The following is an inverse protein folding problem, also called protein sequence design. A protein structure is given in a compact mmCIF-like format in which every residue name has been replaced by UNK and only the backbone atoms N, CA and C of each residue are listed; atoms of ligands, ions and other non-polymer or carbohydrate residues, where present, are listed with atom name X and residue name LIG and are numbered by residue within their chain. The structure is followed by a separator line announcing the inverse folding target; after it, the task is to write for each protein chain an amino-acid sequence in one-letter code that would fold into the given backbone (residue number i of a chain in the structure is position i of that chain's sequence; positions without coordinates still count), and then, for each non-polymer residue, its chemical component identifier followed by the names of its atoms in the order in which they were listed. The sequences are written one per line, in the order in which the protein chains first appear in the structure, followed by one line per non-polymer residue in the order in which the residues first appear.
data_IF_811811143311
#
_entry.id   IF_811811143311
#
_cell.length_a   1.000
_cell.length_b   1.000
_cell.length_c   1.000
_cell.angle_alpha   90.00
_cell.angle_beta   90.00
_cell.angle_gamma   90.00
#
_symmetry.space_group_name_H-M   'P 1'
#
loop_
_entity.id
_entity.type
_entity.pdbx_description
1 polymer ?
#
# COMPACT_ATOMS: atom_id res chain seq x y z
N UNK A 1 -9.24 -14.69 -9.11
CA UNK A 1 -9.97 -13.93 -10.13
C UNK A 1 -9.31 -12.44 -9.48
N UNK A 2 -8.99 -12.22 -10.54
CA UNK A 2 -8.44 -10.10 -10.87
C UNK A 2 -9.56 -9.14 -10.51
N UNK A 3 -9.35 -8.25 -9.45
CA UNK A 3 -10.43 -7.32 -8.97
C UNK A 3 -10.02 -6.04 -8.26
N UNK A 4 -10.78 -5.03 -9.26
CA UNK A 4 -10.38 -3.75 -9.17
C UNK A 4 -10.25 -2.83 -8.06
N UNK A 5 -9.77 -1.52 -7.63
CA UNK A 5 -9.73 -0.44 -6.62
C UNK A 5 -11.24 -0.81 -6.06
N UNK A 6 -12.63 -0.57 -7.14
CA UNK A 6 -13.76 -0.67 -6.02
C UNK A 6 -13.70 -1.39 -5.36
N UNK A 7 -13.92 -2.78 -5.45
CA UNK A 7 -13.63 -3.98 -5.06
C UNK A 7 -13.14 -3.73 -3.17
N UNK A 8 -12.22 -3.25 -3.54
CA UNK A 8 -10.86 -2.90 -1.98
C UNK A 8 -12.34 -1.60 -1.12
N UNK A 9 -12.41 -1.17 -1.85
CA UNK A 9 -13.13 0.25 -1.28
C UNK A 9 -14.71 -0.47 -0.55
N UNK A 10 -15.13 -1.35 -1.55
CA UNK A 10 -16.43 -1.87 -0.84
C UNK A 10 -16.07 -2.82 0.22
N UNK A 11 -15.06 -2.77 0.41
CA UNK A 11 -14.69 -3.67 1.53
C UNK A 11 -14.17 -3.22 3.11
N UNK A 12 -13.47 -2.26 2.01
CA UNK A 12 -13.43 -1.51 3.59
C UNK A 12 -14.00 -0.06 4.54
N UNK A 13 -15.09 0.03 3.37
CA UNK A 13 -16.04 1.27 3.97
C UNK A 13 -17.30 0.52 4.58
N UNK A 14 -17.90 1.37 5.72
CA UNK A 14 -18.26 0.91 6.67
C UNK A 14 -19.71 0.86 5.65
N UNK A 15 -19.88 2.01 4.81
CA UNK A 15 -21.14 1.58 3.78
C UNK A 15 -20.92 1.90 2.58
N UNK A 16 -21.06 0.85 1.42
CA UNK A 16 -20.76 1.02 0.47
C UNK A 16 -22.11 0.16 -0.44
N UNK A 17 -21.74 1.06 -1.82
CA UNK A 17 -23.06 0.16 -2.57
C UNK A 17 -23.09 -1.05 -2.97
N UNK A 18 -21.50 -1.78 -2.84
CA UNK A 18 -21.12 -2.96 -3.61
C UNK A 18 -21.02 -3.91 -2.58
N UNK A 19 -20.97 -3.72 -1.17
CA UNK A 19 -20.39 -4.14 -0.24
C UNK A 19 -21.28 -5.52 -0.02
N UNK A 20 -22.18 -5.82 0.20
CA UNK A 20 -22.82 -6.82 -0.31
C UNK A 20 -22.40 -7.90 -1.34
N UNK A 21 -22.47 -7.10 -2.66
CA UNK A 21 -21.42 -8.12 -3.74
C UNK A 21 -20.23 -8.63 -3.81
N UNK A 22 -19.74 -7.67 -3.08
CA UNK A 22 -18.07 -8.12 -2.62
C UNK A 22 -17.75 -9.13 -1.76
N UNK A 23 -18.90 -9.25 -0.72
CA UNK A 23 -18.36 -10.10 0.56
C UNK A 23 -19.40 -11.51 -0.18
N UNK A 24 -20.30 -11.22 -1.00
CA UNK A 24 -20.61 -13.00 -1.74
C UNK A 24 -19.83 -13.08 -2.85
N UNK A 25 -18.70 -12.37 -3.43
CA UNK A 25 -17.65 -12.59 -4.44
C UNK A 25 -16.65 -13.33 -3.80
N UNK A 26 -16.17 -13.15 -2.62
CA UNK A 26 -15.19 -13.64 -1.49
C UNK A 26 -15.48 -15.06 -0.89
N UNK A 27 -16.73 -15.42 -0.91
CA UNK A 27 -17.19 -16.45 -0.53
C UNK A 27 -17.25 -17.64 -1.83
N UNK A 28 -17.36 -16.77 -2.95
CA UNK A 28 -17.43 -17.82 -4.13
C UNK A 28 -16.31 -18.52 -4.91
N UNK A 29 -15.61 -17.17 -4.68
CA UNK A 29 -14.45 -16.90 -5.87
C UNK A 29 -12.83 -16.56 -5.23
N UNK A 30 -11.83 -17.22 -5.32
CA UNK A 30 -10.75 -16.47 -4.55
C UNK A 30 -10.15 -15.36 -5.44
N UNK A 31 -10.20 -14.34 -4.75
CA UNK A 31 -9.75 -13.18 -5.76
C UNK A 31 -8.23 -12.54 -5.14
N UNK A 32 -7.61 -11.88 -6.12
CA UNK A 32 -6.51 -11.26 -6.16
C UNK A 32 -6.19 -9.92 -6.72
N UNK A 33 -5.16 -8.71 -6.30
CA UNK A 33 -5.53 -7.63 -7.13
C UNK A 33 -3.58 -7.82 -7.51
N UNK A 34 -3.75 -6.13 -8.00
CA UNK A 34 -2.14 -5.68 -8.10
C UNK A 34 -1.81 -4.61 -7.05
N UNK A 35 -0.89 -4.21 -6.91
CA UNK A 35 -0.12 -3.28 -5.93
C UNK A 35 -0.68 -2.00 -7.29
N UNK A 36 -1.20 -1.42 -8.01
CA UNK A 36 -1.52 -0.58 -8.52
C UNK A 36 -2.95 -0.50 -8.02
N UNK A 37 -3.91 -1.36 -7.55
CA UNK A 37 -5.11 -1.07 -6.72
C UNK A 37 -4.86 -0.92 -5.49
N UNK A 38 -4.06 -1.71 -4.59
CA UNK A 38 -3.68 -0.94 -3.36
C UNK A 38 -2.93 0.26 -3.33
N UNK A 39 -2.46 1.16 -4.25
CA UNK A 39 -1.88 2.48 -4.70
C UNK A 39 -3.13 3.39 -4.30
N UNK A 40 -3.67 3.39 -5.48
CA UNK A 40 -5.18 3.98 -5.50
C UNK A 40 -6.11 3.98 -4.31
N UNK A 41 -6.18 2.91 -3.92
CA UNK A 41 -6.57 2.45 -2.33
C UNK A 41 -6.45 3.64 -1.29
N UNK A 42 -5.03 3.39 -0.85
CA UNK A 42 -4.48 4.40 -0.32
C UNK A 42 -4.45 5.62 -0.45
N UNK A 43 -4.17 5.99 -1.68
CA UNK A 43 -4.64 7.31 -1.94
C UNK A 43 -5.96 8.04 -1.65
N UNK A 44 -6.98 6.76 -2.06
CA UNK A 44 -8.86 6.89 -1.79
C UNK A 44 -8.37 7.14 0.28
N UNK A 45 -8.40 6.50 0.67
CA UNK A 45 -8.69 6.22 2.49
C UNK A 45 -8.36 7.55 2.69
N UNK A 46 -7.36 8.16 2.47
CA UNK A 46 -6.91 9.67 2.57
C UNK A 46 -8.32 10.54 2.61
N UNK A 47 -8.67 10.22 1.60
CA UNK A 47 -9.91 11.20 1.82
C UNK A 47 -11.15 10.30 1.96
N UNK A 48 -11.29 9.33 2.57
CA UNK A 48 -12.55 8.53 3.32
C UNK A 48 -12.74 8.36 4.67
N UNK A 49 -11.73 8.99 5.11
CA UNK A 49 -11.54 8.73 6.43
C UNK A 49 -11.27 7.41 7.06
N UNK A 50 -10.58 6.17 6.02
CA UNK A 50 -10.05 4.86 6.56
C UNK A 50 -9.26 4.75 7.41
N UNK A 51 -9.52 3.85 8.73
CA UNK A 51 -8.12 3.72 9.04
C UNK A 51 -7.22 2.67 8.26
N UNK A 52 -6.31 3.09 7.51
CA UNK A 52 -5.31 2.77 6.08
C UNK A 52 -5.21 1.73 7.14
N UNK A 53 -4.09 1.26 8.39
CA UNK A 53 -3.28 0.14 9.31
C UNK A 53 -4.31 -0.94 8.91
N UNK A 54 -5.54 -0.87 9.62
CA UNK A 54 -6.09 -1.81 10.03
C UNK A 54 -6.82 -2.57 8.83
N UNK A 55 -7.17 -1.47 7.55
CA UNK A 55 -8.14 -1.78 6.66
C UNK A 55 -6.75 -2.23 5.34
N UNK A 56 -6.09 -1.95 5.24
CA UNK A 56 -4.88 -2.96 4.54
C UNK A 56 -4.84 -4.52 5.02
N UNK A 57 -4.15 -4.52 6.87
CA UNK A 57 -4.20 -5.50 7.54
C UNK A 57 -5.43 -6.58 7.08
N UNK A 58 -6.20 -6.10 6.75
CA UNK A 58 -7.86 -7.10 6.48
C UNK A 58 -7.70 -7.71 5.17
N UNK A 59 -7.63 -6.27 4.42
CA UNK A 59 -7.83 -6.59 3.25
C UNK A 59 -7.42 -7.41 1.99
N UNK A 60 -5.17 -7.55 2.54
CA UNK A 60 -4.46 -8.11 2.37
C UNK A 60 -4.62 -9.21 2.58
N UNK A 61 -5.33 -9.92 3.42
CA UNK A 61 -5.69 -11.60 3.58
C UNK A 61 -6.82 -11.71 2.61
N UNK A 62 -7.46 -11.03 1.90
CA UNK A 62 -8.71 -11.37 1.84
C UNK A 62 -8.57 -11.44 0.13
N UNK A 63 -7.88 -10.04 -0.28
CA UNK A 63 -7.65 -9.82 -1.61
C UNK A 63 -6.19 -9.63 -1.70
N UNK A 64 -5.23 -10.72 -1.75
CA UNK A 64 -3.97 -10.14 -1.70
C UNK A 64 -3.47 -9.77 -3.09
N UNK A 65 -2.43 -8.97 -3.04
CA UNK A 65 -2.27 -8.56 -4.11
C UNK A 65 -0.31 -9.68 -4.66
N UNK A 66 -1.03 -9.57 -5.81
CA UNK A 66 0.15 -10.67 -7.02
C UNK A 66 1.72 -9.55 -7.22
N UNK A 67 2.65 -10.11 -7.42
CA UNK A 67 3.07 -11.62 -6.59
C UNK A 67 3.11 -11.25 -4.95
N UNK A 68 3.76 -12.23 -4.40
CA UNK A 68 3.18 -12.70 -2.86
C UNK A 68 3.88 -11.27 -2.32
N UNK A 69 5.28 -10.56 -2.89
CA UNK A 69 6.28 -9.47 -2.29
C UNK A 69 5.26 -8.29 -2.46
N UNK A 70 4.19 -8.30 -3.25
CA UNK A 70 3.32 -6.72 -3.10
C UNK A 70 2.83 -6.83 -2.27
N UNK A 71 1.75 -7.73 -1.08
CA UNK A 71 1.06 -7.72 -0.31
C UNK A 71 2.02 -7.29 1.02
N UNK A 72 3.30 -7.43 1.04
CA UNK A 72 4.24 -7.38 2.36
C UNK A 72 5.13 -6.03 1.95
N UNK A 73 4.74 -5.64 0.36
CA UNK A 73 5.50 -4.17 0.55
C UNK A 73 4.12 -3.08 0.78
N UNK A 74 3.05 -3.42 0.45
CA UNK A 74 1.59 -2.57 0.86
C UNK A 74 1.61 -2.62 2.39
N UNK A 75 1.76 -3.70 3.26
CA UNK A 75 1.95 -3.44 4.93
C UNK A 75 2.81 -3.12 5.52
N UNK A 76 4.11 -3.20 4.69
CA UNK A 76 5.25 -2.18 5.34
C UNK A 76 4.77 -0.72 5.10
N UNK A 77 4.48 -0.27 4.08
CA UNK A 77 4.25 0.90 3.02
C UNK A 77 2.89 1.49 4.56
N UNK A 78 2.11 0.79 4.54
CA UNK A 78 1.05 1.40 5.67
C UNK A 78 1.66 1.37 7.20
N UNK A 79 2.72 1.23 7.08
CA UNK A 79 3.58 0.99 8.43
C UNK A 79 4.17 2.17 8.59
N UNK A 80 5.20 2.53 7.59
CA UNK A 80 6.08 3.30 7.37
C UNK A 80 4.55 5.30 7.49
N UNK A 81 3.69 4.86 6.39
CA UNK A 81 2.61 6.35 6.54
C UNK A 81 2.43 6.22 7.77
N UNK A 82 1.96 5.32 8.73
CA UNK A 82 1.58 5.67 10.30
C UNK A 82 2.79 6.21 11.18
N UNK A 83 4.06 5.66 10.80
CA UNK A 83 5.10 6.18 11.89
C UNK A 83 5.64 7.14 11.27
N UNK A 84 5.82 7.93 10.13
CA UNK A 84 6.73 8.30 9.73
C UNK A 84 5.75 9.64 9.02
N UNK A 85 4.51 9.58 8.96
CA UNK A 85 3.99 10.40 7.99
C UNK A 85 3.99 10.39 6.73
N UNK A 86 4.78 9.88 5.81
CA UNK A 86 4.77 9.71 4.53
C UNK A 86 3.62 10.26 3.79
N UNK A 87 3.85 9.93 2.30
CA UNK A 87 2.56 10.38 1.59
C UNK A 87 2.34 8.71 0.84
N UNK A 88 1.19 8.64 0.70
CA UNK A 88 0.79 7.03 0.31
C UNK A 88 1.38 6.68 -0.41
N UNK A 89 2.40 7.23 -1.48
CA UNK A 89 2.82 6.69 -2.94
C UNK A 89 4.44 6.94 -1.88
N UNK A 90 5.02 7.58 -1.31
CA UNK A 90 6.00 7.64 -0.87
C UNK A 90 6.43 6.03 -0.09
N UNK A 91 5.58 6.28 1.05
CA UNK A 91 5.53 4.96 1.76
C UNK A 91 5.66 4.03 1.35
N UNK A 92 4.49 3.42 0.02
CA UNK A 92 4.30 2.45 -0.28
C UNK A 92 5.25 2.13 -1.41
N UNK A 93 6.42 2.91 -2.23
CA UNK A 93 7.93 3.01 -2.16
C UNK A 93 8.82 2.61 -0.90
N UNK A 94 8.66 3.22 -0.22
CA UNK A 94 9.58 2.68 0.84
C UNK A 94 9.40 1.10 0.99
N UNK A 95 8.48 0.69 1.24
CA UNK A 95 7.23 -0.49 1.06
C UNK A 95 8.39 -1.79 0.68
N UNK A 96 8.12 -1.22 -0.82
CA UNK A 96 8.80 -1.80 -1.89
C UNK A 96 10.15 -1.78 -2.01
N UNK A 97 10.87 -1.05 -1.77
CA UNK A 97 12.30 -0.96 -1.34
C UNK A 97 12.92 -1.93 -0.59
N UNK A 98 12.15 -2.45 0.91
CA UNK A 98 12.36 -2.47 2.29
C UNK A 98 12.44 -3.96 2.08
N UNK A 99 10.93 -4.47 0.98
CA UNK A 99 10.79 -5.68 0.41
C UNK A 99 11.73 -6.22 -0.60
N UNK A 100 12.43 -5.30 -0.95
CA UNK A 100 13.32 -5.77 -2.11
C UNK A 100 14.46 -6.22 -1.40
N UNK A 101 14.82 -5.55 -0.43
CA UNK A 101 16.27 -5.53 0.70
C UNK A 101 16.89 -5.16 -0.85
N UNK A 102 16.80 -3.96 -1.15
CA UNK A 102 17.65 -3.15 -2.52
C UNK A 102 17.88 -1.80 -2.14
N UNK A 103 19.08 -1.16 -2.35
CA UNK A 103 19.37 0.27 -2.19
C UNK A 103 18.54 1.17 -3.53
N UNK A 104 18.37 2.32 -2.90
CA UNK A 104 17.69 2.62 -3.51
C UNK A 104 17.80 4.21 -3.94
N UNK A 105 18.26 5.00 -5.00
CA UNK A 105 19.02 5.58 -5.91
C UNK A 105 17.72 6.83 -5.76
N UNK A 106 17.66 7.90 -5.16
CA UNK A 106 16.76 8.81 -4.82
C UNK A 106 16.65 10.17 -4.09
N UNK A 107 15.54 11.09 -4.56
CA UNK A 107 15.59 12.12 -3.57
C UNK A 107 14.56 12.22 -2.44
N UNK A 108 13.92 10.94 -2.49
CA UNK A 108 12.92 11.06 -0.95
C UNK A 108 14.15 10.84 0.33
N UNK A 109 14.20 11.97 1.58
CA UNK A 109 14.84 12.21 2.29
C UNK A 109 13.92 11.60 3.56
N UNK A 110 12.52 11.12 3.41
CA UNK A 110 12.03 9.99 4.45
C UNK A 110 12.69 9.41 4.72
N UNK A 111 13.25 8.31 3.61
CA UNK A 111 14.30 6.94 3.76
C UNK A 111 15.19 7.03 4.78
N UNK A 112 15.94 8.36 4.73
CA UNK A 112 16.78 8.09 5.64
C UNK A 112 16.72 8.00 7.21
N UNK A 113 15.46 8.13 7.61
CA UNK A 113 14.77 7.88 8.73
C UNK A 113 14.48 6.14 8.70
N UNK A 114 14.65 5.58 7.79
CA UNK A 114 14.25 3.52 7.56
C UNK A 114 15.24 3.41 7.49
N UNK A 115 15.46 2.06 7.71
CA UNK A 115 16.00 1.19 7.61
C UNK A 115 16.15 0.64 5.99
N UNK A 116 16.54 1.73 5.39
CA UNK A 116 16.63 1.64 3.82
C UNK A 116 18.03 2.35 3.35
N UNK A 117 18.69 1.74 2.55
CA UNK A 117 19.85 1.99 1.95
C UNK A 117 19.54 3.24 0.84
N UNK A 118 19.63 4.73 1.14
CA UNK A 118 19.27 5.96 0.34
C UNK A 118 20.36 5.71 -0.24
N UNK A 119 20.89 6.01 -1.85
CA UNK A 119 22.13 6.61 -2.98
C UNK A 119 21.22 8.09 -2.95
N UNK A 120 21.62 9.15 -2.36
CA UNK A 120 21.11 10.30 -2.75
C UNK A 120 21.36 10.97 -4.01
N UNK A 121 20.09 11.54 -4.54
CA UNK A 121 20.03 11.80 -6.10
C UNK A 121 20.48 13.36 -6.29
N UNK A 122 20.39 13.87 -5.42
CA UNK A 122 20.99 15.55 -4.80
C UNK A 122 22.30 15.23 -5.25
N UNK A 123 22.51 16.64 -6.20
CA UNK A 123 23.69 17.05 -5.99
C UNK A 123 24.60 17.12 -5.02
N UNK A 124 25.92 16.83 -4.61
CA UNK A 124 26.56 16.79 -4.00
C UNK A 124 26.90 18.08 -3.65
N UNK A 125 26.43 18.87 -2.21
CA UNK A 125 26.82 19.81 -1.71
C UNK A 125 28.62 20.12 -1.49
N UNK A 126 29.29 20.61 -2.45
CA UNK A 126 30.63 20.61 -2.42
C UNK A 126 29.63 21.90 -1.22
N UNK A 127 30.43 21.74 0.10
CA UNK A 127 30.42 22.99 0.80
C UNK A 127 32.08 23.34 0.80
#
# INVERSE_FOLDING_TARGET
MYVETDFLLALAKESDWLKSEAEEALEKREVATSILAYAEFLLLAEKYDIDRVRAVSNLVELVPALPEEHSQAVLKGVQYQDAHGMTSLDALHAGMIDTWDAPVLGSEQDYDELDIDRIPLEPGRNE
#
